data_IF_128462386839
#
_entry.id   IF_128462386839
#
_cell.length_a   1.000
_cell.length_b   1.000
_cell.length_c   1.000
_cell.angle_alpha   90.00
_cell.angle_beta   90.00
_cell.angle_gamma   90.00
#
_symmetry.space_group_name_H-M   'P 1'
#
loop_
_entity.id
_entity.type
_entity.pdbx_description
1 polymer ?
#
# COMPACT_ATOMS: atom_id res chain seq x y z
N UNK A 1 -49.53 -71.57 -46.04
CA UNK A 1 -50.09 -71.35 -47.21
C UNK A 1 -49.28 -69.95 -46.67
N UNK A 2 -47.44 -69.60 -46.87
CA UNK A 2 -46.97 -68.77 -47.91
C UNK A 2 -47.25 -67.18 -47.69
N UNK A 3 -46.44 -66.44 -47.66
CA UNK A 3 -45.11 -66.52 -48.86
C UNK A 3 -44.34 -65.28 -48.20
N UNK A 4 -42.77 -64.84 -48.51
CA UNK A 4 -42.07 -63.17 -48.33
C UNK A 4 -41.00 -63.36 -47.28
N UNK A 5 -40.58 -64.51 -47.34
CA UNK A 5 -38.68 -63.19 -46.66
C UNK A 5 -38.19 -62.64 -48.15
N UNK A 6 -38.02 -61.24 -48.61
CA UNK A 6 -36.77 -60.78 -49.24
C UNK A 6 -36.60 -59.47 -48.64
N UNK A 7 -34.99 -59.54 -48.44
CA UNK A 7 -34.43 -58.04 -48.46
C UNK A 7 -33.16 -58.12 -47.27
N UNK A 8 -33.28 -59.16 -46.24
CA UNK A 8 -32.01 -58.80 -45.20
C UNK A 8 -30.91 -59.89 -45.79
N UNK A 9 -30.84 -60.64 -46.80
CA UNK A 9 -29.63 -61.47 -46.92
C UNK A 9 -28.83 -61.46 -48.32
N UNK A 10 -28.40 -59.96 -48.93
CA UNK A 10 -27.46 -59.60 -49.83
C UNK A 10 -26.10 -59.41 -49.70
N UNK A 11 -26.14 -59.00 -48.23
CA UNK A 11 -24.32 -58.03 -48.48
C UNK A 11 -23.45 -58.71 -47.59
N UNK A 12 -23.86 -60.23 -46.75
CA UNK A 12 -22.77 -60.71 -45.82
C UNK A 12 -22.36 -62.12 -46.65
N UNK A 13 -22.10 -62.57 -47.85
CA UNK A 13 -22.00 -63.40 -48.45
C UNK A 13 -20.81 -63.24 -49.70
N UNK A 14 -19.83 -62.19 -49.83
CA UNK A 14 -19.16 -62.12 -50.75
C UNK A 14 -17.97 -62.27 -50.30
N UNK A 15 -17.52 -62.50 -48.96
CA UNK A 15 -16.23 -62.56 -48.23
C UNK A 15 -16.15 -63.72 -47.63
N UNK A 16 -17.16 -64.98 -47.89
CA UNK A 16 -16.89 -66.48 -47.39
C UNK A 16 -16.48 -67.49 -48.24
N UNK A 17 -16.95 -66.58 -49.49
CA UNK A 17 -16.14 -67.60 -51.05
C UNK A 17 -15.47 -67.78 -50.94
N UNK A 18 -14.06 -67.59 -51.13
CA UNK A 18 -12.71 -68.07 -50.88
C UNK A 18 -11.61 -69.21 -50.58
N UNK A 19 -12.42 -69.33 -49.46
CA UNK A 19 -11.66 -69.99 -48.62
C UNK A 19 -11.70 -71.51 -48.58
N UNK A 20 -12.93 -71.88 -49.48
CA UNK A 20 -13.51 -73.00 -49.53
C UNK A 20 -12.62 -74.01 -50.93
N UNK A 21 -12.15 -73.39 -51.78
CA UNK A 21 -11.40 -74.28 -52.87
C UNK A 21 -10.26 -74.05 -53.00
N UNK A 22 -9.56 -75.28 -52.05
CA UNK A 22 -8.37 -75.63 -52.46
C UNK A 22 -7.79 -76.79 -51.45
N UNK A 23 -8.92 -77.73 -51.21
CA UNK A 23 -8.67 -79.16 -50.27
C UNK A 23 -8.22 -79.76 -51.53
N UNK A 24 -7.64 -80.19 -51.97
CA UNK A 24 -7.09 -81.30 -52.15
C UNK A 24 -5.53 -80.65 -54.03
N UNK A 25 -4.02 -81.13 -52.97
CA UNK A 25 -3.48 -81.81 -53.68
C UNK A 25 -2.36 -82.56 -52.68
N UNK A 26 -2.23 -83.80 -52.60
CA UNK A 26 -0.93 -84.12 -52.50
C UNK A 26 -0.85 -84.80 -50.82
N UNK A 27 -0.38 -85.37 -50.10
CA UNK A 27 0.31 -86.23 -49.48
C UNK A 27 1.45 -86.18 -49.49
N UNK A 28 2.40 -85.90 -48.52
CA UNK A 28 4.09 -86.56 -48.18
C UNK A 28 4.48 -85.91 -46.66
N UNK A 29 4.75 -86.95 -46.24
CA UNK A 29 5.32 -87.43 -44.70
C UNK A 29 6.33 -86.10 -44.32
N UNK A 30 6.00 -84.96 -43.14
CA UNK A 30 6.40 -85.39 -42.30
C UNK A 30 6.78 -83.94 -41.49
N UNK A 31 6.01 -83.10 -40.16
CA UNK A 31 6.15 -82.21 -39.32
C UNK A 31 5.05 -81.68 -39.09
N UNK A 32 4.42 -81.38 -37.58
CA UNK A 32 2.84 -80.69 -37.43
C UNK A 32 3.16 -79.89 -38.83
N UNK A 33 1.69 -79.64 -39.17
CA UNK A 33 1.16 -79.05 -40.14
C UNK A 33 1.45 -77.56 -40.65
N UNK A 34 1.45 -76.99 -39.24
CA UNK A 34 2.46 -75.65 -38.93
C UNK A 34 3.33 -75.69 -39.37
N UNK A 35 4.39 -76.34 -39.31
CA UNK A 35 5.79 -76.31 -39.64
C UNK A 35 6.41 -76.67 -40.82
N UNK A 36 5.04 -76.65 -41.95
CA UNK A 36 5.85 -76.24 -43.19
C UNK A 36 6.52 -74.99 -44.10
N UNK A 37 7.78 -75.30 -43.99
CA UNK A 37 8.47 -74.58 -44.90
C UNK A 37 8.32 -74.25 -45.65
N UNK A 38 7.81 -74.53 -47.01
CA UNK A 38 6.90 -74.36 -47.84
C UNK A 38 6.14 -72.83 -48.09
N UNK A 39 5.25 -73.16 -47.05
CA UNK A 39 4.35 -71.45 -47.01
C UNK A 39 4.87 -70.22 -46.38
N UNK A 40 6.43 -70.34 -45.97
CA UNK A 40 7.37 -69.09 -44.86
C UNK A 40 7.36 -68.05 -45.99
N UNK A 41 8.10 -68.11 -47.28
CA UNK A 41 8.09 -67.26 -47.66
C UNK A 41 7.08 -66.08 -48.09
N UNK A 42 5.67 -66.96 -49.05
CA UNK A 42 4.39 -66.41 -48.71
C UNK A 42 4.05 -65.34 -47.51
N UNK A 43 4.16 -66.07 -46.44
CA UNK A 43 4.09 -65.65 -44.98
C UNK A 43 4.84 -64.19 -44.94
N UNK A 44 6.64 -64.69 -45.00
CA UNK A 44 7.42 -63.50 -44.62
C UNK A 44 7.09 -61.91 -45.90
N UNK A 45 6.77 -62.09 -46.87
CA UNK A 45 6.15 -61.23 -48.17
C UNK A 45 5.49 -60.09 -47.59
N UNK A 46 4.51 -61.11 -46.67
CA UNK A 46 3.34 -59.87 -46.71
C UNK A 46 3.54 -59.64 -45.08
N UNK A 47 4.48 -60.45 -44.47
CA UNK A 47 4.62 -59.32 -42.95
C UNK A 47 6.02 -58.41 -43.03
N UNK A 48 6.60 -58.35 -44.13
CA UNK A 48 7.21 -57.51 -44.71
C UNK A 48 6.69 -56.32 -45.10
N UNK A 49 5.51 -56.61 -45.77
CA UNK A 49 4.62 -55.76 -46.25
C UNK A 49 3.60 -54.95 -45.46
N UNK A 50 3.32 -55.78 -44.68
CA UNK A 50 2.31 -55.14 -43.65
C UNK A 50 3.23 -54.26 -41.85
N UNK A 51 4.49 -54.50 -42.22
CA UNK A 51 6.03 -54.22 -41.59
C UNK A 51 6.04 -52.82 -41.97
N UNK A 52 6.17 -52.52 -43.34
CA UNK A 52 6.20 -51.09 -44.00
C UNK A 52 5.24 -50.54 -44.17
N UNK A 53 3.89 -50.68 -44.39
CA UNK A 53 3.23 -49.76 -44.18
C UNK A 53 2.65 -49.08 -42.91
N UNK A 54 3.02 -50.13 -41.72
CA UNK A 54 2.58 -49.84 -40.00
C UNK A 54 3.82 -49.03 -40.05
N UNK A 55 5.21 -48.69 -40.72
CA UNK A 55 6.24 -48.00 -40.66
C UNK A 55 5.84 -46.86 -41.16
N UNK A 56 5.60 -46.71 -42.24
CA UNK A 56 5.22 -45.39 -42.64
C UNK A 56 4.29 -44.90 -42.33
N UNK A 57 3.41 -45.16 -41.53
CA UNK A 57 2.29 -44.12 -41.22
C UNK A 57 2.88 -43.79 -39.73
N UNK A 58 3.66 -44.68 -38.78
CA UNK A 58 4.08 -44.49 -37.52
C UNK A 58 4.79 -43.13 -37.95
N UNK A 59 5.84 -43.48 -38.61
CA UNK A 59 6.81 -42.29 -39.24
C UNK A 59 6.44 -40.88 -39.50
N UNK A 60 5.61 -41.03 -40.52
CA UNK A 60 4.60 -40.02 -41.37
C UNK A 60 3.58 -39.42 -40.44
N UNK A 61 2.57 -40.21 -39.51
CA UNK A 61 1.43 -39.62 -38.88
C UNK A 61 1.31 -39.62 -37.44
N UNK A 62 1.60 -41.11 -37.42
CA UNK A 62 2.11 -40.80 -35.43
C UNK A 62 3.10 -40.47 -34.48
N UNK A 63 4.13 -40.19 -34.99
CA UNK A 63 5.38 -39.71 -34.60
C UNK A 63 5.17 -38.33 -34.31
N UNK A 64 4.86 -37.68 -35.52
CA UNK A 64 4.91 -35.88 -35.49
C UNK A 64 4.12 -35.69 -35.10
N UNK A 65 2.58 -36.12 -35.02
CA UNK A 65 1.18 -35.58 -33.87
C UNK A 65 1.59 -35.66 -32.63
N UNK A 66 2.41 -36.68 -32.09
CA UNK A 66 2.96 -36.77 -30.74
C UNK A 66 3.96 -35.58 -30.47
N UNK A 67 5.15 -35.31 -31.36
CA UNK A 67 6.03 -34.73 -31.46
C UNK A 67 5.41 -33.17 -31.14
N UNK A 68 4.66 -33.00 -31.89
CA UNK A 68 3.43 -31.19 -32.05
C UNK A 68 2.71 -31.17 -30.44
N UNK A 69 2.20 -32.37 -29.83
CA UNK A 69 1.56 -31.79 -28.50
C UNK A 69 2.96 -31.59 -27.72
N UNK A 70 4.09 -32.21 -27.32
CA UNK A 70 5.16 -32.44 -26.17
C UNK A 70 5.50 -30.71 -26.65
N UNK A 71 5.50 -30.30 -28.20
CA UNK A 71 6.18 -29.35 -28.35
C UNK A 71 5.22 -27.81 -28.19
N UNK A 72 3.86 -28.06 -28.42
CA UNK A 72 2.79 -27.52 -28.16
C UNK A 72 2.88 -27.15 -26.51
N UNK A 73 2.78 -28.53 -25.41
CA UNK A 73 2.77 -28.30 -24.12
C UNK A 73 4.30 -27.72 -23.59
N UNK A 74 5.18 -27.76 -24.13
CA UNK A 74 6.42 -27.04 -23.90
C UNK A 74 6.60 -25.74 -24.13
N UNK A 75 5.95 -25.33 -25.09
CA UNK A 75 5.91 -23.90 -25.38
C UNK A 75 5.28 -23.11 -24.70
N UNK A 76 3.61 -23.71 -24.36
CA UNK A 76 2.97 -23.27 -23.12
C UNK A 76 3.21 -23.05 -21.80
N UNK A 77 4.31 -24.01 -21.14
CA UNK A 77 5.09 -24.61 -20.06
C UNK A 77 6.23 -22.70 -19.93
N UNK A 78 6.74 -22.65 -20.86
CA UNK A 78 7.94 -21.82 -21.31
C UNK A 78 7.33 -20.21 -21.54
N UNK A 79 6.26 -19.92 -22.08
CA UNK A 79 5.67 -18.93 -22.23
C UNK A 79 4.88 -18.75 -20.57
N UNK A 80 4.50 -19.55 -19.89
CA UNK A 80 3.79 -19.33 -18.78
C UNK A 80 4.57 -18.87 -17.65
N UNK A 81 6.12 -19.50 -17.84
CA UNK A 81 7.14 -19.46 -16.65
C UNK A 81 7.45 -18.01 -17.08
N UNK A 82 8.20 -17.49 -18.38
CA UNK A 82 8.44 -16.00 -18.96
C UNK A 82 7.30 -15.24 -18.34
N UNK A 83 5.55 -15.33 -18.87
CA UNK A 83 4.71 -14.16 -18.42
C UNK A 83 4.89 -14.26 -16.72
N UNK A 84 5.14 -15.10 -15.97
CA UNK A 84 5.25 -15.48 -14.38
C UNK A 84 6.26 -14.72 -13.65
N UNK A 85 7.85 -15.00 -14.83
CA UNK A 85 9.02 -14.05 -14.47
C UNK A 85 8.83 -12.24 -14.51
N UNK A 86 8.13 -11.84 -15.89
CA UNK A 86 8.01 -10.90 -16.19
C UNK A 86 7.17 -10.13 -14.71
N UNK A 87 5.88 -10.78 -14.27
CA UNK A 87 5.07 -10.24 -13.75
C UNK A 87 5.70 -10.20 -12.50
N UNK A 88 6.35 -11.41 -12.18
CA UNK A 88 6.95 -11.16 -10.84
C UNK A 88 8.39 -9.88 -10.89
N UNK A 89 9.09 -9.74 -11.90
CA UNK A 89 9.70 -8.52 -11.80
C UNK A 89 9.27 -6.82 -11.84
N UNK A 90 8.51 -6.96 -12.28
CA UNK A 90 7.61 -5.69 -12.49
C UNK A 90 6.57 -5.80 -11.08
N UNK A 91 6.24 -6.31 -10.20
CA UNK A 91 5.88 -6.54 -9.07
C UNK A 91 6.86 -6.28 -7.73
N UNK A 92 8.00 -6.88 -7.97
CA UNK A 92 9.50 -6.29 -7.70
C UNK A 92 9.68 -4.81 -7.59
N UNK A 93 9.76 -4.54 -8.91
CA UNK A 93 9.73 -3.33 -8.72
C UNK A 93 8.71 -1.82 -8.64
N UNK A 94 7.73 -2.56 -8.55
CA UNK A 94 6.65 -1.84 -8.12
C UNK A 94 6.60 -1.91 -6.67
N UNK A 95 6.61 -2.73 -5.79
CA UNK A 95 7.22 -2.70 -4.59
C UNK A 95 8.18 -1.67 -3.98
N UNK A 96 9.22 -1.97 -4.75
CA UNK A 96 10.68 -1.06 -4.68
C UNK A 96 10.03 0.70 -4.66
N UNK A 97 9.54 0.51 -5.56
CA UNK A 97 8.75 2.13 -6.40
C UNK A 97 8.10 2.76 -5.10
N UNK A 98 7.04 1.89 -5.06
CA UNK A 98 6.26 2.18 -3.37
C UNK A 98 6.51 2.60 -2.49
N UNK A 99 7.72 1.32 -1.85
CA UNK A 99 8.77 1.46 -0.61
C UNK A 99 9.53 2.67 -0.71
N UNK A 100 9.87 3.62 -1.54
CA UNK A 100 10.45 4.53 -2.07
C UNK A 100 9.75 5.85 -1.58
N UNK A 101 8.39 5.49 -2.52
CA UNK A 101 7.26 6.63 -2.39
C UNK A 101 6.97 6.90 -0.64
N UNK A 102 6.56 6.05 0.48
CA UNK A 102 6.70 6.14 1.55
C UNK A 102 7.64 6.42 2.36
N UNK A 103 9.08 6.30 2.04
CA UNK A 103 9.65 6.66 2.55
C UNK A 103 10.29 8.26 2.59
N UNK A 104 10.12 8.99 0.96
CA UNK A 104 9.86 9.61 0.56
C UNK A 104 8.70 10.86 1.22
N UNK A 105 7.56 10.14 1.27
CA UNK A 105 6.03 10.54 2.13
C UNK A 105 6.87 11.19 3.76
N UNK A 106 7.60 10.05 4.35
CA UNK A 106 7.12 10.12 5.36
C UNK A 106 8.31 11.37 5.83
N UNK A 107 9.62 11.36 4.84
CA UNK A 107 10.72 12.71 5.25
C UNK A 107 10.01 13.93 5.15
N UNK A 108 8.98 14.32 3.81
CA UNK A 108 8.69 15.17 3.74
C UNK A 108 7.54 15.51 4.85
N UNK A 109 6.65 14.69 5.62
CA UNK A 109 5.55 15.13 6.50
C UNK A 109 6.96 15.35 7.52
N UNK A 110 8.15 14.74 8.10
CA UNK A 110 8.45 14.81 9.21
C UNK A 110 9.49 16.56 9.03
N UNK A 111 9.59 16.84 7.54
CA UNK A 111 10.16 18.26 7.07
C UNK A 111 9.14 19.14 7.44
N UNK A 112 7.72 19.05 6.60
CA UNK A 112 6.73 20.08 7.45
C UNK A 112 6.47 20.16 8.92
N UNK A 113 7.10 19.20 9.61
CA UNK A 113 6.58 19.08 11.18
C UNK A 113 7.20 19.90 11.36
N UNK A 114 8.94 20.14 11.00
CA UNK A 114 9.75 20.48 11.41
C UNK A 114 9.96 21.98 10.97
N UNK A 115 9.45 22.38 10.47
CA UNK A 115 9.16 23.91 9.41
C UNK A 115 7.91 24.84 10.40
N UNK A 116 6.48 23.83 10.33
CA UNK A 116 5.76 24.04 11.37
C UNK A 116 6.41 24.50 13.12
N UNK A 117 6.99 23.72 13.41
CA UNK A 117 7.38 23.88 14.78
C UNK A 117 8.42 25.16 14.83
N UNK A 118 9.17 25.35 14.05
CA UNK A 118 10.02 26.37 13.91
C UNK A 118 9.46 27.86 13.41
N UNK A 119 8.20 27.53 12.80
CA UNK A 119 7.44 28.74 12.54
C UNK A 119 6.76 29.38 13.55
N UNK A 120 5.96 28.40 14.29
CA UNK A 120 4.79 27.98 15.62
C UNK A 120 6.16 28.80 16.43
N UNK A 121 7.42 28.61 16.87
CA UNK A 121 8.29 28.97 17.80
C UNK A 121 8.66 30.62 17.42
N UNK A 122 9.00 30.55 15.90
CA UNK A 122 9.28 32.33 15.80
C UNK A 122 7.95 33.31 16.38
N UNK A 123 6.68 32.82 15.77
CA UNK A 123 5.75 33.89 16.26
C UNK A 123 5.35 33.66 17.51
N UNK A 124 5.54 32.38 18.12
CA UNK A 124 5.45 32.49 19.77
C UNK A 124 6.40 33.78 20.66
N UNK A 125 7.45 33.60 20.30
CA UNK A 125 8.89 34.46 20.51
C UNK A 125 8.52 36.24 20.03
N UNK A 126 7.84 36.00 19.30
CA UNK A 126 7.03 37.64 19.12
C UNK A 126 6.51 37.99 19.30
N UNK A 127 5.12 37.21 19.74
CA UNK A 127 4.51 37.17 20.39
C UNK A 127 3.95 37.51 22.05
N UNK A 128 5.43 37.11 22.89
CA UNK A 128 6.38 36.71 24.08
C UNK A 128 6.76 38.57 23.86
N UNK A 129 7.75 38.30 23.21
CA UNK A 129 8.19 39.70 23.23
C UNK A 129 7.34 41.00 22.92
N UNK A 130 6.44 40.75 22.32
CA UNK A 130 5.34 42.34 22.15
C UNK A 130 4.48 42.12 23.47
N UNK A 131 4.24 40.96 24.59
CA UNK A 131 3.02 41.23 25.21
C UNK A 131 3.95 41.90 26.45
N UNK A 132 5.59 41.19 26.49
CA UNK A 132 6.47 41.71 27.87
C UNK A 132 6.65 43.19 27.54
N UNK A 133 6.40 44.03 26.34
CA UNK A 133 6.76 45.43 26.14
C UNK A 133 5.68 46.02 26.84
N UNK A 134 4.36 45.63 25.99
CA UNK A 134 3.26 45.88 26.52
C UNK A 134 3.07 46.25 27.84
N UNK A 135 3.45 45.07 29.06
CA UNK A 135 3.08 44.56 30.31
C UNK A 135 4.13 45.77 30.69
N UNK A 136 5.21 45.87 30.51
CA UNK A 136 6.21 46.79 30.95
C UNK A 136 5.83 47.90 30.54
N UNK A 137 5.38 48.75 29.32
CA UNK A 137 4.79 49.93 29.50
C UNK A 137 3.91 50.16 30.66
N UNK A 138 2.60 49.26 30.50
CA UNK A 138 1.51 49.69 31.17
C UNK A 138 1.61 49.76 32.91
N UNK A 139 2.86 48.68 33.42
CA UNK A 139 3.34 48.59 34.51
C UNK A 139 4.11 50.11 34.92
N UNK A 140 5.06 50.37 33.98
CA UNK A 140 5.40 52.03 33.92
C UNK A 140 4.37 52.98 34.26
N UNK A 141 3.55 53.16 33.11
CA UNK A 141 2.52 53.83 33.43
C UNK A 141 1.94 54.34 34.98
N UNK A 142 1.25 52.37 35.05
CA UNK A 142 0.53 52.50 36.59
C UNK A 142 1.23 52.53 37.69
N UNK A 143 2.68 52.90 37.67
CA UNK A 143 3.83 53.03 38.71
C UNK A 143 3.47 54.87 38.69
N UNK A 144 3.49 55.18 37.69
CA UNK A 144 3.27 56.62 37.51
C UNK A 144 2.13 57.05 38.04
N UNK A 145 0.76 56.59 37.78
CA UNK A 145 -0.32 57.12 38.04
C UNK A 145 -0.47 56.77 39.76
N UNK A 146 0.12 56.09 40.15
CA UNK A 146 0.55 55.41 41.87
C UNK A 146 0.91 56.44 42.21
N UNK A 147 2.12 56.95 42.11
CA UNK A 147 2.97 58.24 42.37
C UNK A 147 1.84 59.40 42.81
N UNK A 148 1.82 59.55 41.35
CA UNK A 148 0.66 60.92 41.55
C UNK A 148 -0.13 60.86 42.90
N UNK A 149 -1.05 60.07 42.51
CA UNK A 149 -2.06 59.52 43.91
C UNK A 149 -1.53 59.63 44.82
N UNK A 150 -0.45 59.35 45.47
CA UNK A 150 0.21 58.98 46.61
C UNK A 150 0.81 60.45 46.69
N UNK A 151 1.11 61.29 45.95
CA UNK A 151 1.94 62.42 46.26
C UNK A 151 0.69 63.30 46.27
N UNK A 152 -0.55 63.46 45.56
CA UNK A 152 -1.61 64.32 45.91
C UNK A 152 -2.54 64.12 47.07
N UNK A 153 -2.56 62.50 47.59
CA UNK A 153 -2.69 61.78 48.78
C UNK A 153 -2.08 62.83 50.47
N UNK A 154 -0.46 62.52 50.16
CA UNK A 154 -0.28 63.51 51.02
C UNK A 154 -0.44 64.71 51.23
N UNK A 155 -0.77 65.46 49.95
CA UNK A 155 -1.01 66.96 49.93
C UNK A 155 -2.26 67.27 50.87
N UNK A 156 -2.94 66.27 50.59
CA UNK A 156 -4.43 66.20 50.80
C UNK A 156 -4.38 65.89 52.44
N UNK A 157 -3.72 65.44 53.14
CA UNK A 157 -3.33 64.91 54.33
C UNK A 157 -2.53 65.87 54.91
N UNK A 158 -1.99 66.50 54.76
CA UNK A 158 -1.04 68.08 55.02
C UNK A 158 -2.16 68.91 55.62
N UNK A 159 -3.26 69.60 54.06
CA UNK A 159 -4.41 70.54 54.06
C UNK A 159 -5.30 70.14 55.34
N UNK A 160 -5.79 68.87 55.27
CA UNK A 160 -7.00 68.66 56.22
C UNK A 160 -6.75 68.67 57.44
N UNK A 161 -4.99 67.88 57.63
CA UNK A 161 -4.35 68.36 59.17
C UNK A 161 -4.06 69.77 59.60
N UNK A 162 -3.59 70.75 58.78
CA UNK A 162 -3.81 71.98 58.91
C UNK A 162 -5.05 72.41 58.77
N UNK A 163 -6.13 72.34 58.67
CA UNK A 163 -7.33 72.85 58.65
C UNK A 163 -7.75 72.59 60.48
N UNK A 164 -7.84 71.22 60.35
CA UNK A 164 -8.24 70.05 61.44
C UNK A 164 -7.62 70.93 62.91
N UNK A 165 -6.21 71.55 62.47
CA UNK A 165 -5.50 71.35 63.77
C UNK A 165 -6.11 73.15 64.21
N UNK A 166 -6.05 74.13 62.96
CA UNK A 166 -6.74 75.78 62.85
C UNK A 166 -7.65 75.37 63.77
N UNK A 167 -8.68 74.81 63.29
CA UNK A 167 -10.36 74.70 63.99
C UNK A 167 -10.14 74.22 65.29
N UNK A 168 -9.09 73.38 66.22
CA UNK A 168 -9.19 72.50 67.11
C UNK A 168 -8.70 73.72 67.64
N UNK A 169 -7.52 74.68 67.60
CA UNK A 169 -7.13 75.89 68.43
C UNK A 169 -7.90 77.29 68.43
N UNK A 170 -9.12 77.23 67.47
CA UNK A 170 -10.13 77.96 67.38
C UNK A 170 -11.23 77.51 68.81
N UNK A 171 -11.59 76.14 68.78
CA UNK A 171 -12.72 75.89 69.70
C UNK A 171 -11.56 75.92 70.87
N UNK A 172 -10.65 75.84 70.55
CA UNK A 172 -10.03 75.57 73.04
C UNK A 172 -9.69 77.61 73.15
N UNK A 173 -10.18 78.19 72.06
CA UNK A 173 -10.01 79.70 72.54
C UNK A 173 -8.78 80.79 72.56
N UNK A 174 -7.97 79.78 71.25
CA UNK A 174 -6.50 80.28 71.03
C UNK A 174 -7.06 80.91 69.40
N UNK A 175 -6.21 81.90 69.14
CA UNK A 175 -6.47 82.89 68.08
C UNK A 175 -5.54 81.97 66.78
N UNK A 176 -5.71 81.37 66.23
CA UNK A 176 -5.36 80.38 65.12
C UNK A 176 -4.59 81.31 64.06
N UNK A 177 -3.17 81.27 64.72
CA UNK A 177 -2.05 82.08 63.63
C UNK A 177 -1.57 80.70 62.71
N UNK A 178 -2.34 81.13 61.29
CA UNK A 178 -2.23 80.19 59.89
C UNK A 178 -0.77 79.99 59.84
N UNK A 179 0.36 80.72 59.63
CA UNK A 179 1.64 80.29 59.55
C UNK A 179 2.58 79.50 60.71
N UNK A 180 1.69 79.72 62.15
CA UNK A 180 2.59 78.64 63.32
C UNK A 180 1.77 77.66 62.66
N UNK A 181 0.56 77.23 62.61
CA UNK A 181 -0.09 75.72 62.40
C UNK A 181 0.25 75.27 61.50
N UNK A 182 0.55 75.95 60.52
CA UNK A 182 1.23 75.17 59.07
C UNK A 182 2.63 74.37 59.28
N UNK A 183 3.10 75.78 60.06
CA UNK A 183 4.77 75.31 60.09
C UNK A 183 4.98 74.41 61.29
N UNK A 184 4.04 73.85 62.93
CA UNK A 184 3.87 72.75 63.64
C UNK A 184 3.31 71.77 63.00
N UNK A 185 2.57 71.66 61.90
CA UNK A 185 1.64 70.22 61.06
C UNK A 185 3.47 69.89 60.32
N UNK A 186 3.81 70.88 59.82
CA UNK A 186 5.51 70.14 59.10
C UNK A 186 6.06 69.66 59.74
N UNK A 187 6.75 70.44 60.61
CA UNK A 187 7.76 69.78 61.74
C UNK A 187 7.07 68.73 62.21
N UNK A 188 6.06 68.00 62.07
CA UNK A 188 5.49 66.84 62.78
C UNK A 188 5.38 65.95 61.76
N UNK A 189 5.23 66.04 60.59
CA UNK A 189 5.46 65.52 59.24
C UNK A 189 6.68 64.87 58.71
N UNK A 190 7.74 65.44 59.37
CA UNK A 190 9.01 65.52 59.04
C UNK A 190 9.91 64.69 59.75
N UNK A 191 9.13 64.17 61.24
CA UNK A 191 10.34 63.27 62.34
C UNK A 191 9.32 62.14 62.08
#
# INVERSE_FOLDING_TARGET
MANTTTEAAGAATEAAGHAAEAAGHAAKSAGMPQLDFATFPNQIFWLAVALVIIYLILSRVALPRIGGIIADRQGKITNDIAAAEELKAKAVEAEKVYQQALVDARGEAQRIVAEAQAEIQKDLDAATAKADAEISARTAESTRRIEEIRAGAARNVVEVATETAGAIVAALGGKADAKSVASAVAAKLKG
#
